data_IF_470404235969
#
_entry.id   IF_470404235969
#
_cell.length_a   1.000
_cell.length_b   1.000
_cell.length_c   1.000
_cell.angle_alpha   90.00
_cell.angle_beta   90.00
_cell.angle_gamma   90.00
#
_symmetry.space_group_name_H-M   'P 1'
#
loop_
_entity.id
_entity.type
_entity.pdbx_description
1 polymer ?
#
# COMPACT_ATOMS: atom_id res chain seq x y z
N UNK A 1 -8.15 -12.66 12.63
CA UNK A 1 -7.51 -12.02 11.58
C UNK A 1 -6.88 -12.28 10.69
N UNK A 2 -7.72 -12.53 9.54
CA UNK A 2 -6.85 -13.40 8.26
C UNK A 2 -5.68 -12.70 7.88
N UNK A 3 -4.85 -13.39 7.76
CA UNK A 3 -3.31 -12.97 7.37
C UNK A 3 -3.40 -12.49 5.85
N UNK A 4 -3.35 -11.87 5.39
CA UNK A 4 -2.80 -11.27 3.80
C UNK A 4 -1.48 -11.63 2.87
N UNK A 5 -1.53 -12.65 2.52
CA UNK A 5 -0.12 -13.04 2.05
C UNK A 5 0.27 -12.05 0.69
N UNK A 6 1.48 -11.63 0.25
CA UNK A 6 1.85 -10.91 -0.67
C UNK A 6 2.30 -11.97 -1.72
N UNK A 7 1.83 -11.60 -3.20
CA UNK A 7 2.14 -12.56 -4.20
C UNK A 7 3.68 -12.17 -4.60
N UNK A 8 4.27 -12.96 -5.51
CA UNK A 8 5.31 -12.84 -5.97
C UNK A 8 5.84 -11.50 -6.49
N UNK A 9 4.89 -11.06 -7.53
CA UNK A 9 4.55 -10.41 -8.15
C UNK A 9 4.72 -9.16 -6.90
N UNK A 10 4.02 -8.83 -5.85
CA UNK A 10 3.90 -7.96 -4.87
C UNK A 10 4.95 -7.70 -3.91
N UNK A 11 5.43 -8.86 -4.02
CA UNK A 11 6.55 -8.71 -3.18
C UNK A 11 8.05 -8.36 -4.04
N UNK A 12 8.38 -8.50 -5.35
CA UNK A 12 9.32 -7.56 -6.29
C UNK A 12 8.61 -5.97 -6.36
N UNK A 13 7.63 -5.99 -6.65
CA UNK A 13 7.12 -4.67 -6.63
C UNK A 13 7.45 -3.60 -5.54
N UNK A 14 7.01 -4.41 -4.07
CA UNK A 14 7.09 -3.42 -2.81
C UNK A 14 8.84 -3.63 -2.69
N UNK A 15 9.92 -4.34 -3.32
CA UNK A 15 11.03 -4.93 -2.73
C UNK A 15 11.64 -3.77 -1.97
N UNK A 16 11.65 -2.75 -2.36
CA UNK A 16 12.37 -1.27 -1.34
C UNK A 16 11.51 -0.95 -0.20
N UNK A 17 10.54 -1.27 -0.14
CA UNK A 17 9.51 -1.16 0.99
C UNK A 17 9.75 -2.03 2.20
N UNK A 18 9.94 -3.17 1.47
CA UNK A 18 10.40 -4.68 2.64
C UNK A 18 11.38 -4.37 3.49
N UNK A 19 12.30 -3.72 2.58
CA UNK A 19 13.88 -3.79 3.15
C UNK A 19 14.02 -2.85 4.45
N UNK A 20 12.89 -1.73 4.71
CA UNK A 20 13.04 -0.70 5.51
C UNK A 20 13.01 -0.90 6.68
N UNK A 21 13.39 -1.18 7.78
CA UNK A 21 13.63 -1.25 9.10
C UNK A 21 12.05 -1.36 10.13
N UNK A 22 11.79 -0.31 10.12
CA UNK A 22 10.30 0.39 10.30
C UNK A 22 9.57 -0.70 9.84
N UNK A 23 9.68 -0.74 8.47
CA UNK A 23 8.16 -1.55 7.78
C UNK A 23 8.30 -2.72 7.53
N UNK A 24 8.66 -3.34 6.75
CA UNK A 24 9.15 -4.88 6.64
C UNK A 24 7.66 -5.41 5.87
N UNK A 25 7.79 -6.76 6.18
CA UNK A 25 6.35 -7.21 5.40
C UNK A 25 5.59 -6.95 6.08
N UNK A 26 5.28 -7.07 7.22
CA UNK A 26 4.38 -6.37 8.31
C UNK A 26 3.75 -5.28 7.93
N UNK A 27 4.08 -4.26 7.55
CA UNK A 27 3.82 -2.65 7.31
C UNK A 27 3.05 -3.29 5.88
N UNK A 28 3.73 -3.30 4.62
CA UNK A 28 3.38 -3.93 3.55
C UNK A 28 2.24 -4.62 3.69
N UNK A 29 1.88 -5.68 4.43
CA UNK A 29 0.73 -6.90 4.30
C UNK A 29 -0.71 -5.72 5.44
N UNK A 30 -0.60 -4.97 6.29
CA UNK A 30 -0.69 -3.83 7.27
C UNK A 30 -1.77 -3.08 5.70
N UNK A 31 -0.82 -2.41 5.10
CA UNK A 31 -1.51 -1.40 4.09
C UNK A 31 -2.20 -2.15 3.53
N UNK A 32 -1.66 -3.26 2.83
CA UNK A 32 -2.78 -3.80 1.54
C UNK A 32 -4.37 -4.31 2.08
N UNK A 33 -4.03 -4.71 3.64
CA UNK A 33 -5.33 -4.63 4.44
C UNK A 33 -6.38 -3.46 4.44
N UNK A 34 -5.50 -2.74 4.12
CA UNK A 34 -6.09 -1.20 4.72
C UNK A 34 -7.50 -0.91 3.61
N UNK A 35 -8.22 0.07 3.70
CA UNK A 35 -8.78 1.09 3.23
C UNK A 35 -8.85 2.12 2.93
N UNK A 36 -9.28 3.34 1.88
CA UNK A 36 -8.63 4.64 2.68
C UNK A 36 -10.00 5.20 1.59
N UNK A 37 -10.91 6.29 1.87
CA UNK A 37 -12.17 7.03 1.33
C UNK A 37 -10.95 8.49 1.12
N UNK A 38 -11.04 8.44 -0.38
CA UNK A 38 -10.68 9.89 -0.83
C UNK A 38 -11.53 10.75 -1.35
N UNK A 39 -12.09 11.74 -0.65
CA UNK A 39 -12.94 12.76 -0.65
C UNK A 39 -12.35 13.64 -1.85
N UNK A 40 -12.34 13.81 -3.19
CA UNK A 40 -12.27 14.72 -4.54
C UNK A 40 -11.25 14.53 -4.60
N UNK A 41 -10.75 14.40 -6.37
CA UNK A 41 -10.36 13.69 -6.92
C UNK A 41 -9.25 15.12 -8.28
N UNK A 42 -9.14 16.10 -7.46
CA UNK A 42 -8.79 17.38 -8.12
C UNK A 42 -6.75 17.27 -7.93
N UNK A 43 -6.37 18.94 -7.25
CA UNK A 43 -5.01 18.83 -7.55
C UNK A 43 -4.16 18.30 -6.26
N UNK A 44 -5.30 18.02 -5.64
CA UNK A 44 -4.66 17.27 -3.79
C UNK A 44 -5.00 15.82 -3.64
N UNK A 45 -6.20 15.67 -4.38
CA UNK A 45 -6.87 13.49 -4.36
C UNK A 45 -5.50 13.32 -5.19
N UNK A 46 -5.73 13.90 -6.73
CA UNK A 46 -4.96 13.27 -7.96
C UNK A 46 -3.65 12.38 -7.13
N UNK A 47 -2.56 13.57 -6.48
CA UNK A 47 -1.20 13.22 -6.06
C UNK A 47 -1.55 11.94 -4.81
N UNK A 48 -2.47 12.43 -3.96
CA UNK A 48 -2.41 10.81 -2.79
C UNK A 48 -3.19 9.81 -3.72
N UNK A 49 -3.64 10.04 -4.14
CA UNK A 49 -4.53 8.77 -4.82
C UNK A 49 -3.52 7.88 -5.62
N UNK A 50 -1.91 8.53 -6.32
CA UNK A 50 -0.91 8.01 -7.01
C UNK A 50 -0.30 7.69 -6.05
N UNK A 51 -0.16 8.15 -4.81
CA UNK A 51 0.99 7.82 -3.96
C UNK A 51 0.18 6.61 -3.17
N UNK A 52 -0.88 6.36 -2.44
CA UNK A 52 -1.42 5.35 -1.76
C UNK A 52 -1.59 3.99 -2.89
N UNK A 53 -2.22 4.36 -4.18
CA UNK A 53 -1.63 3.53 -4.85
C UNK A 53 -0.22 2.71 -5.11
N UNK A 54 0.28 3.73 -5.52
CA UNK A 54 1.55 3.00 -5.66
C UNK A 54 2.76 2.53 -4.26
N UNK A 55 2.02 2.84 -3.05
CA UNK A 55 2.29 2.06 -1.80
C UNK A 55 2.06 0.56 -1.25
N UNK A 56 0.30 0.64 -2.12
CA UNK A 56 -0.39 -0.93 -2.17
C UNK A 56 -1.43 -0.82 -1.09
N UNK A 57 -1.83 -0.25 -1.22
CA UNK A 57 -3.31 0.03 -0.69
C UNK A 57 -4.46 -0.61 -0.94
N UNK A 58 -4.84 -1.64 -0.20
CA UNK A 58 -5.69 -2.55 -0.96
C UNK A 58 -7.22 -2.12 -1.52
N UNK A 59 -7.51 -0.86 -0.80
CA UNK A 59 -8.97 -0.37 -1.52
C UNK A 59 -8.56 1.38 -1.16
N UNK A 60 -8.70 2.18 -2.04
CA UNK A 60 -9.04 3.26 -2.54
C UNK A 60 -10.14 3.89 -2.47
#
# INVERSE_FOLDING_TARGET
MREVQLSNEEIARYSRHLILPEFGMAGQRRIKQGSVLLIGTGGLGSPLALYLAAAGVGHI
#
